data_IF_346171007906
#
_entry.id   IF_346171007906
#
_cell.length_a   1.000
_cell.length_b   1.000
_cell.length_c   1.000
_cell.angle_alpha   90.00
_cell.angle_beta   90.00
_cell.angle_gamma   90.00
#
_symmetry.space_group_name_H-M   'P 1'
#
loop_
_entity.id
_entity.type
_entity.pdbx_description
1 polymer ?
#
# COMPACT_ATOMS: atom_id res chain seq x y z
N UNK A 1 4.09 -9.49 -34.81
CA UNK A 1 2.53 -8.60 -34.92
C UNK A 1 3.29 -7.20 -34.40
N UNK A 2 2.60 -6.52 -35.56
CA UNK A 2 1.83 -5.30 -35.86
C UNK A 2 1.96 -4.66 -36.69
N UNK A 3 0.94 -4.37 -37.91
CA UNK A 3 0.72 -4.10 -38.66
C UNK A 3 0.45 -2.44 -38.71
N UNK A 4 1.36 -1.91 -39.06
CA UNK A 4 1.10 -0.77 -39.20
C UNK A 4 0.35 0.01 -40.28
N UNK A 5 -1.19 0.08 -40.65
CA UNK A 5 -1.58 0.47 -41.39
C UNK A 5 -0.81 1.64 -42.17
N UNK A 6 -0.11 1.90 -43.30
CA UNK A 6 -0.05 3.06 -44.18
C UNK A 6 -1.37 3.29 -45.05
N UNK A 7 -2.13 4.31 -44.16
CA UNK A 7 -2.78 4.54 -44.69
C UNK A 7 -2.64 5.82 -46.10
N UNK A 8 -2.91 5.45 -47.12
CA UNK A 8 -2.69 6.13 -48.53
C UNK A 8 -3.43 7.50 -48.38
N UNK A 9 -2.61 8.27 -48.24
CA UNK A 9 -3.39 9.87 -48.41
C UNK A 9 -3.53 10.03 -50.04
N UNK A 10 -4.56 9.58 -50.30
CA UNK A 10 -4.72 9.84 -51.95
C UNK A 10 -5.41 11.63 -51.96
N UNK A 11 -3.90 11.73 -52.55
CA UNK A 11 -3.70 12.79 -53.04
C UNK A 11 -4.29 13.53 -54.73
N UNK A 12 -5.59 13.64 -54.66
CA UNK A 12 -5.75 14.14 -56.14
C UNK A 12 -6.68 15.19 -55.92
N UNK A 13 -6.79 16.34 -56.68
CA UNK A 13 -7.22 17.42 -56.56
C UNK A 13 -5.96 18.27 -55.55
N UNK A 14 -5.41 18.89 -56.58
CA UNK A 14 -3.79 20.22 -56.30
C UNK A 14 -4.93 21.31 -56.33
N UNK A 15 -6.19 21.54 -56.33
CA UNK A 15 -6.25 22.81 -56.01
C UNK A 15 -8.21 22.27 -55.64
N UNK A 16 -8.64 22.65 -54.48
CA UNK A 16 -10.36 22.46 -54.43
C UNK A 16 -10.93 23.61 -53.49
N UNK A 17 -11.53 24.18 -53.85
CA UNK A 17 -12.35 25.54 -53.50
C UNK A 17 -12.75 25.19 -52.04
N UNK A 18 -12.91 23.72 -51.50
CA UNK A 18 -13.27 23.88 -49.78
C UNK A 18 -12.41 23.66 -49.08
N UNK A 19 -10.96 23.23 -49.80
CA UNK A 19 -9.50 23.63 -49.02
C UNK A 19 -9.05 25.13 -48.96
N UNK A 20 -10.04 26.31 -49.65
CA UNK A 20 -9.29 27.31 -49.36
C UNK A 20 -9.66 28.39 -48.08
N UNK A 21 -10.17 27.53 -47.06
CA UNK A 21 -10.53 28.06 -45.72
C UNK A 21 -9.07 27.44 -44.98
N UNK A 22 -8.63 27.04 -44.39
CA UNK A 22 -8.18 26.04 -43.59
C UNK A 22 -8.61 26.38 -42.52
N UNK A 23 -9.22 24.61 -42.07
CA UNK A 23 -9.78 23.97 -41.36
C UNK A 23 -9.32 24.16 -39.78
N UNK A 24 -9.65 24.65 -38.68
CA UNK A 24 -9.26 25.23 -37.39
C UNK A 24 -8.53 24.17 -36.71
N UNK A 25 -7.42 24.74 -36.53
CA UNK A 25 -6.68 23.47 -35.99
C UNK A 25 -6.93 23.62 -34.50
N UNK A 26 -7.41 22.71 -33.94
CA UNK A 26 -7.96 22.17 -32.49
C UNK A 26 -6.67 22.45 -31.53
N UNK A 27 -6.08 23.30 -31.08
CA UNK A 27 -5.16 23.52 -29.95
C UNK A 27 -4.99 22.22 -28.76
N UNK A 28 -4.04 21.33 -28.83
CA UNK A 28 -4.49 20.80 -27.63
C UNK A 28 -3.71 21.38 -25.98
N UNK A 29 -4.54 21.21 -25.66
CA UNK A 29 -4.74 22.24 -23.91
C UNK A 29 -3.26 21.18 -23.41
N UNK A 30 -1.96 21.80 -23.06
CA UNK A 30 -1.29 20.86 -22.32
C UNK A 30 -1.93 20.40 -20.59
N UNK A 31 -1.82 19.18 -21.14
CA UNK A 31 -2.15 18.25 -19.50
C UNK A 31 -1.71 18.93 -18.32
N UNK A 32 -2.24 19.35 -17.33
CA UNK A 32 -1.05 19.55 -16.23
C UNK A 32 -0.44 18.57 -15.33
N UNK A 33 0.67 19.27 -15.30
CA UNK A 33 2.05 18.84 -14.09
C UNK A 33 1.54 17.87 -13.19
N UNK A 34 1.85 16.81 -13.15
CA UNK A 34 1.85 15.60 -12.25
C UNK A 34 2.54 16.18 -10.95
N UNK A 35 1.26 16.05 -9.84
CA UNK A 35 2.13 16.38 -8.05
C UNK A 35 2.48 14.87 -7.65
N UNK A 36 3.19 14.85 -7.17
CA UNK A 36 3.39 13.53 -6.40
C UNK A 36 2.56 13.51 -4.96
N UNK A 37 2.14 12.39 -4.59
CA UNK A 37 1.01 12.57 -3.70
C UNK A 37 1.98 12.82 -1.77
N UNK A 38 3.01 12.95 -1.90
CA UNK A 38 4.43 13.17 -0.86
C UNK A 38 4.57 14.71 -0.85
N UNK A 39 4.79 14.59 0.29
CA UNK A 39 4.52 16.92 0.69
C UNK A 39 6.31 16.90 0.20
N UNK A 40 6.57 17.74 -0.42
CA UNK A 40 8.09 18.29 -0.75
C UNK A 40 8.54 19.19 0.31
N UNK A 41 8.01 19.17 1.26
CA UNK A 41 8.85 20.23 2.76
C UNK A 41 8.87 18.81 3.32
N UNK A 42 9.28 17.22 3.74
CA UNK A 42 9.10 16.65 4.52
C UNK A 42 11.07 16.19 4.29
N UNK A 43 11.41 16.02 5.69
CA UNK A 43 12.86 15.85 6.02
C UNK A 43 13.19 14.68 5.28
N UNK A 44 14.17 14.13 5.30
CA UNK A 44 14.99 13.10 4.51
C UNK A 44 14.44 11.76 5.81
N UNK A 45 14.31 10.41 5.17
CA UNK A 45 14.24 9.53 6.42
C UNK A 45 15.52 8.94 6.93
N UNK A 46 15.37 8.76 8.78
CA UNK A 46 16.21 8.44 9.27
C UNK A 46 17.99 9.55 9.29
N UNK A 47 17.94 10.65 8.70
CA UNK A 47 18.84 11.55 8.77
C UNK A 47 19.24 11.81 9.93
N UNK A 48 20.90 11.59 10.26
CA UNK A 48 21.49 11.77 11.69
C UNK A 48 22.42 12.84 11.23
N UNK A 49 22.75 13.94 10.16
CA UNK A 49 23.25 15.39 10.23
C UNK A 49 22.88 16.38 10.50
N UNK A 50 21.81 16.20 11.05
CA UNK A 50 20.63 17.52 11.65
C UNK A 50 20.66 18.08 13.23
N UNK A 51 21.40 17.67 14.03
CA UNK A 51 20.96 18.06 15.49
C UNK A 51 22.29 18.11 16.18
N UNK A 52 23.08 19.73 16.14
CA UNK A 52 23.69 20.10 17.06
C UNK A 52 23.08 20.68 18.52
N UNK A 53 22.15 21.48 18.33
CA UNK A 53 21.42 22.18 18.85
C UNK A 53 19.55 21.63 19.68
N UNK A 54 19.40 20.64 19.35
CA UNK A 54 17.52 20.52 19.69
C UNK A 54 17.39 20.03 21.06
N UNK A 55 16.35 19.76 21.73
CA UNK A 55 16.22 19.23 23.28
C UNK A 55 15.95 17.49 23.12
N UNK A 56 15.85 17.09 21.95
CA UNK A 56 15.65 15.74 21.06
C UNK A 56 16.64 15.24 20.72
N UNK A 57 17.98 14.37 21.55
CA UNK A 57 18.98 13.48 20.89
C UNK A 57 17.73 13.38 19.29
N UNK A 58 18.24 13.41 17.97
CA UNK A 58 16.61 13.40 16.92
C UNK A 58 17.26 12.58 15.63
N UNK A 59 16.68 11.19 15.28
CA UNK A 59 16.71 10.60 14.08
C UNK A 59 15.63 11.71 13.31
N UNK A 60 15.76 12.21 11.99
CA UNK A 60 14.93 12.68 11.04
C UNK A 60 13.58 11.56 10.85
N UNK A 61 12.92 12.02 10.35
CA UNK A 61 11.80 11.18 9.61
C UNK A 61 11.87 9.76 10.08
N UNK A 62 11.78 9.41 11.35
CA UNK A 62 11.83 7.53 11.54
C UNK A 62 10.87 7.45 11.23
N UNK A 63 10.52 5.96 10.75
CA UNK A 63 9.64 5.44 10.11
C UNK A 63 8.70 5.58 8.71
N UNK A 64 9.42 7.10 7.74
CA UNK A 64 8.77 7.24 7.06
C UNK A 64 7.77 8.22 6.97
N UNK A 65 7.49 8.81 8.29
CA UNK A 65 6.12 9.60 8.62
C UNK A 65 6.12 11.33 8.10
N UNK A 66 5.00 11.37 7.47
CA UNK A 66 5.16 12.77 6.76
C UNK A 66 4.33 13.34 7.53
N UNK A 67 4.00 13.20 8.91
CA UNK A 67 3.45 14.11 9.81
C UNK A 67 4.65 14.43 10.63
N UNK A 68 4.48 15.64 10.91
CA UNK A 68 5.92 15.92 11.69
C UNK A 68 6.08 15.43 13.03
N UNK A 69 7.69 15.36 13.40
CA UNK A 69 8.26 14.40 14.28
C UNK A 69 7.37 14.84 15.84
N UNK A 70 6.67 15.92 16.09
CA UNK A 70 5.57 16.27 16.95
C UNK A 70 5.30 15.41 17.48
N UNK A 71 4.65 14.80 16.43
CA UNK A 71 3.64 13.38 16.82
C UNK A 71 4.00 12.01 17.18
N UNK A 72 5.01 12.01 16.81
CA UNK A 72 5.67 10.96 17.17
C UNK A 72 6.26 10.59 18.55
N UNK A 73 5.71 10.44 19.40
CA UNK A 73 6.04 10.04 21.08
C UNK A 73 6.55 10.49 21.77
N UNK A 74 6.78 12.04 21.92
CA UNK A 74 7.65 12.38 23.20
C UNK A 74 6.36 13.70 23.38
N UNK A 75 6.57 14.28 24.95
CA UNK A 75 6.07 15.53 25.55
C UNK A 75 6.65 16.68 25.05
N UNK A 76 7.66 16.58 24.71
CA UNK A 76 8.30 17.88 24.00
C UNK A 76 8.15 18.42 22.66
N UNK A 77 7.54 19.34 22.22
CA UNK A 77 7.01 20.11 20.99
C UNK A 77 8.84 21.04 20.48
N UNK A 78 8.84 20.76 19.16
CA UNK A 78 10.37 21.20 18.69
C UNK A 78 10.07 22.32 18.51
N UNK A 79 10.19 23.40 19.46
CA UNK A 79 9.74 24.89 19.22
C UNK A 79 11.32 25.44 19.74
N UNK A 80 12.02 26.06 18.25
CA UNK A 80 13.19 26.64 18.72
C UNK A 80 12.67 28.15 17.58
N UNK A 81 11.88 29.22 18.09
CA UNK A 81 12.40 30.50 17.65
C UNK A 81 13.74 31.57 17.34
N UNK A 82 14.30 30.91 18.33
CA UNK A 82 15.42 31.64 18.56
C UNK A 82 16.49 31.41 19.08
N UNK A 83 17.05 29.64 19.21
CA UNK A 83 17.69 28.56 19.61
C UNK A 83 19.51 29.31 19.57
N UNK A 84 19.77 29.82 17.86
CA UNK A 84 21.02 30.12 17.46
C UNK A 84 21.52 31.46 17.89
N UNK A 85 20.94 32.71 17.77
CA UNK A 85 21.04 33.49 17.70
C UNK A 85 20.58 34.69 19.10
N UNK A 86 19.87 33.59 19.68
CA UNK A 86 18.57 34.16 20.18
C UNK A 86 17.91 35.66 19.96
N UNK A 87 16.59 35.77 20.67
CA UNK A 87 16.07 37.10 20.57
C UNK A 87 16.44 38.21 20.07
N UNK A 88 16.02 39.44 19.96
CA UNK A 88 16.62 40.53 19.15
C UNK A 88 16.37 41.30 20.67
N UNK A 89 16.68 42.56 21.11
CA UNK A 89 17.04 43.08 22.00
C UNK A 89 15.12 43.75 22.14
N UNK A 90 14.27 43.51 22.70
CA UNK A 90 13.09 43.97 22.56
C UNK A 90 13.21 45.84 23.05
N UNK A 91 12.76 46.24 22.45
CA UNK A 91 13.10 47.86 22.20
C UNK A 91 11.82 48.43 23.57
N UNK A 92 11.26 47.62 23.88
CA UNK A 92 10.02 47.58 24.84
C UNK A 92 9.86 46.89 26.15
N UNK A 93 10.60 47.31 27.15
CA UNK A 93 10.52 46.83 28.36
C UNK A 93 9.72 47.88 28.96
N UNK A 94 8.38 47.60 29.01
CA UNK A 94 7.21 48.93 29.46
C UNK A 94 7.28 47.78 31.46
N UNK A 95 6.92 48.94 31.94
CA UNK A 95 7.35 49.08 33.44
C UNK A 95 5.58 48.65 33.84
N UNK A 96 4.62 48.48 33.13
CA UNK A 96 3.26 47.95 32.97
C UNK A 96 3.39 46.20 32.73
N UNK A 97 4.59 45.29 32.34
CA UNK A 97 4.87 44.33 32.38
C UNK A 97 5.59 43.58 32.91
N UNK A 98 4.86 43.53 34.37
CA UNK A 98 5.65 43.00 35.73
C UNK A 98 4.70 41.52 36.59
N UNK A 99 5.82 41.09 36.71
CA UNK A 99 4.87 39.76 37.34
C UNK A 99 4.13 39.84 38.20
N UNK A 100 2.63 39.68 38.32
CA UNK A 100 1.86 39.62 39.51
C UNK A 100 1.67 38.51 39.72
N UNK A 101 1.05 38.34 41.35
CA UNK A 101 0.79 37.16 42.06
C UNK A 101 0.12 36.14 41.52
N UNK A 102 0.86 34.72 41.23
CA UNK A 102 0.27 33.51 40.45
C UNK A 102 0.43 33.56 39.15
N UNK A 103 1.00 34.82 38.23
CA UNK A 103 1.54 34.66 37.36
C UNK A 103 2.67 34.17 37.16
N UNK A 104 2.82 32.87 36.10
CA UNK A 104 3.96 32.14 36.44
C UNK A 104 3.69 30.82 37.43
N UNK A 105 3.35 30.80 38.10
CA UNK A 105 2.62 29.49 39.43
C UNK A 105 1.58 28.98 38.39
N UNK A 106 2.48 28.12 38.01
CA UNK A 106 1.25 26.84 37.77
C UNK A 106 0.13 26.38 38.31
N UNK A 107 -0.78 26.89 38.56
CA UNK A 107 -2.08 27.18 39.12
C UNK A 107 -1.91 25.29 39.04
N UNK A 108 -2.42 24.83 40.47
CA UNK A 108 -2.92 23.29 40.90
C UNK A 108 -3.72 23.03 39.64
N UNK A 109 -3.39 22.37 38.81
CA UNK A 109 -3.95 21.30 37.81
C UNK A 109 -2.47 19.79 38.56
N UNK A 110 -1.71 20.43 39.27
CA UNK A 110 -1.24 19.19 39.74
C UNK A 110 -2.56 18.75 40.63
N UNK A 111 -3.29 17.61 40.28
CA UNK A 111 -3.47 16.71 40.95
C UNK A 111 -4.40 16.93 42.46
N UNK A 112 -5.82 16.91 42.49
CA UNK A 112 -6.35 16.21 43.42
C UNK A 112 -6.49 14.71 42.84
N UNK A 113 -5.48 13.80 43.41
CA UNK A 113 -5.48 12.76 43.38
C UNK A 113 -6.81 11.65 42.93
N UNK A 114 -8.02 12.65 43.62
CA UNK A 114 -9.29 12.32 43.57
C UNK A 114 -10.05 12.61 41.88
N UNK A 115 -9.87 13.32 41.32
CA UNK A 115 -10.70 13.89 40.48
C UNK A 115 -10.07 13.10 38.88
N UNK A 116 -8.97 12.28 38.58
CA UNK A 116 -8.85 12.23 37.13
C UNK A 116 -8.66 10.45 37.28
N UNK A 117 -10.39 10.64 36.92
CA UNK A 117 -10.24 8.93 36.23
C UNK A 117 -9.42 8.70 35.24
N UNK A 118 -8.29 7.68 35.06
CA UNK A 118 -7.28 7.86 34.16
C UNK A 118 -8.05 7.29 33.02
N UNK A 119 -8.25 8.26 32.18
CA UNK A 119 -8.84 7.66 30.65
C UNK A 119 -7.69 6.25 30.57
N UNK A 120 -8.46 5.20 30.47
CA UNK A 120 -7.99 3.85 30.12
C UNK A 120 -7.03 3.89 28.92
N UNK A 121 -5.80 3.84 28.70
CA UNK A 121 -5.08 3.77 27.56
C UNK A 121 -5.47 2.80 26.68
N UNK A 122 -6.09 3.32 25.76
CA UNK A 122 -6.59 2.53 24.53
C UNK A 122 -5.16 2.46 23.58
N UNK A 123 -5.25 0.81 23.39
CA UNK A 123 -4.43 0.51 22.63
C UNK A 123 -4.65 1.18 20.96
N UNK A 124 -3.76 1.27 20.22
CA UNK A 124 -3.95 1.85 18.61
C UNK A 124 -4.78 0.55 17.78
N UNK A 125 -4.39 -0.05 18.57
CA UNK A 125 -5.15 -1.77 17.72
C UNK A 125 -7.23 -1.66 17.98
N UNK A 126 -7.67 -1.80 16.82
CA UNK A 126 -9.50 -1.23 17.41
C UNK A 126 -9.44 -2.56 18.76
N UNK A 127 -9.98 -2.28 19.69
CA UNK A 127 -10.02 -2.20 20.82
C UNK A 127 -10.92 -3.49 20.80
N UNK A 128 -12.38 -3.82 19.62
CA UNK A 128 -13.10 -4.90 19.68
C UNK A 128 -12.09 -6.30 18.85
N UNK A 129 -10.69 -6.54 18.34
CA UNK A 129 -10.48 -7.33 18.07
C UNK A 129 -9.57 -8.29 19.36
N UNK A 130 -10.08 -8.96 20.36
CA UNK A 130 -9.27 -9.88 20.73
C UNK A 130 -8.79 -10.96 19.81
N UNK A 131 -7.10 -10.76 20.24
CA UNK A 131 -6.27 -11.58 19.13
C UNK A 131 -6.14 -13.32 19.42
N UNK A 132 -7.14 -13.59 20.56
CA UNK A 132 -7.10 -15.08 20.92
C UNK A 132 -8.90 -15.23 20.78
N UNK A 133 -9.56 -16.12 19.74
CA UNK A 133 -10.38 -16.77 20.12
C UNK A 133 -11.61 -16.77 21.68
N UNK A 134 -12.45 -16.94 21.42
CA UNK A 134 -13.47 -17.30 22.89
C UNK A 134 -13.24 -18.20 23.49
N UNK A 135 -13.57 -18.09 24.74
CA UNK A 135 -13.33 -19.44 25.29
C UNK A 135 -14.99 -20.11 24.89
N UNK A 136 -14.39 -21.17 24.42
CA UNK A 136 -16.12 -22.16 24.78
C UNK A 136 -16.96 -21.91 26.25
N UNK A 137 -18.48 -21.52 25.44
CA UNK A 137 -19.36 -21.76 26.59
C UNK A 137 -19.55 -23.07 27.11
N UNK A 138 -20.17 -23.09 28.24
CA UNK A 138 -20.54 -24.52 29.50
C UNK A 138 -21.71 -25.14 28.80
N UNK A 139 -22.28 -24.22 28.10
CA UNK A 139 -23.13 -25.01 27.04
C UNK A 139 -22.94 -25.76 26.24
N UNK A 140 -22.21 -25.03 25.54
CA UNK A 140 -21.11 -25.54 24.22
C UNK A 140 -20.44 -27.30 24.45
N UNK A 141 -21.02 -27.65 23.66
CA UNK A 141 -20.53 -29.53 24.23
C UNK A 141 -19.46 -29.61 23.27
N UNK A 142 -18.34 -30.14 23.72
CA UNK A 142 -17.35 -30.80 23.13
C UNK A 142 -17.61 -31.38 21.57
N UNK A 143 -17.05 -31.11 20.84
CA UNK A 143 -16.70 -31.82 19.50
C UNK A 143 -16.29 -33.13 19.63
N UNK A 144 -16.03 -33.79 20.87
CA UNK A 144 -15.08 -34.88 21.24
C UNK A 144 -16.74 -36.42 21.06
N UNK A 145 -16.62 -37.55 20.24
CA UNK A 145 -17.00 -38.40 19.93
C UNK A 145 -18.40 -38.48 19.38
N UNK A 146 -18.07 -37.42 18.40
CA UNK A 146 -18.98 -37.32 17.07
C UNK A 146 -19.22 -38.90 16.29
N UNK A 147 -19.78 -39.33 16.94
CA UNK A 147 -20.27 -41.02 16.11
C UNK A 147 -20.60 -40.68 14.78
N UNK A 148 -20.31 -40.95 13.78
CA UNK A 148 -21.36 -40.76 12.69
C UNK A 148 -21.86 -42.37 12.94
N UNK A 149 -23.54 -41.84 12.15
CA UNK A 149 -24.04 -43.09 12.07
C UNK A 149 -23.63 -43.50 10.98
N UNK A 150 -22.80 -43.41 10.62
CA UNK A 150 -22.04 -44.28 9.01
C UNK A 150 -21.34 -45.63 9.51
N UNK A 151 -22.04 -46.58 8.38
CA UNK A 151 -21.76 -48.16 8.96
C UNK A 151 -20.21 -47.36 7.61
N UNK A 152 -19.21 -47.78 8.37
CA UNK A 152 -18.10 -47.78 7.78
C UNK A 152 -17.23 -49.21 7.18
N UNK A 153 -18.30 -50.60 7.75
CA UNK A 153 -18.17 -51.22 7.20
C UNK A 153 -18.62 -51.40 5.59
N UNK A 154 -20.25 -51.06 5.55
CA UNK A 154 -20.48 -51.31 4.45
C UNK A 154 -20.02 -50.17 3.20
N UNK A 155 -19.54 -48.86 3.75
CA UNK A 155 -19.47 -47.94 2.48
C UNK A 155 -17.94 -48.12 2.30
N UNK A 156 -17.16 -48.75 3.11
CA UNK A 156 -15.52 -49.19 2.59
C UNK A 156 -15.82 -50.10 1.42
N UNK A 157 -17.00 -50.81 1.57
CA UNK A 157 -17.13 -52.41 0.61
C UNK A 157 -17.62 -51.58 -0.61
N UNK A 158 -18.45 -50.31 -0.39
CA UNK A 158 -19.14 -49.71 -1.60
C UNK A 158 -17.71 -49.04 -2.64
N UNK A 159 -17.39 -47.97 -1.42
CA UNK A 159 -16.39 -47.29 -1.81
C UNK A 159 -15.22 -48.50 -2.90
N UNK A 160 -15.05 -49.52 -2.14
CA UNK A 160 -14.23 -50.39 -3.12
C UNK A 160 -13.94 -50.96 -4.31
N UNK A 161 -16.00 -51.45 -4.24
CA UNK A 161 -16.52 -52.01 -5.06
C UNK A 161 -16.82 -51.23 -6.06
N UNK A 162 -16.80 -49.60 -6.09
CA UNK A 162 -17.07 -49.06 -7.41
C UNK A 162 -15.85 -47.96 -7.76
N UNK A 163 -14.47 -48.30 -7.17
CA UNK A 163 -13.20 -47.88 -7.19
C UNK A 163 -12.82 -48.27 -8.49
N UNK A 164 -12.43 -47.51 -9.58
CA UNK A 164 -12.20 -47.37 -11.18
C UNK A 164 -10.48 -48.36 -10.61
N UNK A 165 -10.10 -49.45 -11.27
CA UNK A 165 -8.95 -49.90 -11.18
C UNK A 165 -8.10 -49.02 -11.85
N UNK A 166 -6.77 -49.20 -10.61
CA UNK A 166 -5.23 -48.44 -10.44
C UNK A 166 -5.20 -48.35 -12.47
N UNK A 167 -4.46 -47.33 -12.88
CA UNK A 167 -4.32 -47.27 -14.06
C UNK A 167 -3.37 -48.51 -14.30
N UNK A 168 -2.96 -49.29 -15.22
CA UNK A 168 -1.94 -49.97 -15.31
C UNK A 168 -1.02 -49.41 -15.68
N UNK A 169 0.80 -49.73 -15.79
CA UNK A 169 1.44 -49.19 -16.16
C UNK A 169 1.61 -49.39 -18.02
N UNK A 170 1.45 -48.07 -18.32
CA UNK A 170 1.09 -48.24 -20.08
C UNK A 170 2.65 -48.31 -19.93
N UNK A 171 2.69 -49.04 -21.45
CA UNK A 171 3.78 -49.13 -22.05
C UNK A 171 4.15 -48.43 -22.73
N UNK A 172 5.53 -48.47 -22.97
CA UNK A 172 6.62 -47.39 -23.43
C UNK A 172 6.15 -46.91 -24.84
N UNK A 173 5.85 -45.59 -25.00
CA UNK A 173 5.43 -45.00 -26.17
C UNK A 173 5.98 -45.49 -27.36
N UNK A 174 5.13 -46.26 -28.06
CA UNK A 174 5.88 -46.14 -29.47
C UNK A 174 6.37 -45.34 -30.38
N UNK A 175 7.51 -44.35 -30.61
CA UNK A 175 7.99 -43.54 -31.04
C UNK A 175 7.66 -43.52 -32.73
N UNK A 176 7.28 -44.80 -33.08
CA UNK A 176 6.67 -44.99 -34.21
C UNK A 176 5.68 -44.45 -34.82
N UNK A 177 4.51 -44.52 -33.65
CA UNK A 177 3.02 -44.17 -33.72
C UNK A 177 2.92 -43.31 -33.71
N UNK A 178 3.58 -42.23 -33.61
CA UNK A 178 3.42 -40.43 -33.69
C UNK A 178 2.27 -40.37 -34.96
N UNK A 179 0.97 -39.75 -34.84
CA UNK A 179 0.07 -39.55 -35.75
C UNK A 179 1.01 -38.71 -37.14
N UNK A 180 1.83 -37.81 -36.45
CA UNK A 180 2.77 -37.14 -37.63
C UNK A 180 3.74 -37.63 -38.27
N UNK A 181 4.14 -39.07 -37.90
CA UNK A 181 5.23 -39.30 -38.45
C UNK A 181 5.32 -39.79 -40.19
N UNK A 182 6.43 -39.49 -40.50
CA UNK A 182 6.38 -39.38 -42.35
C UNK A 182 5.16 -38.17 -43.02
N UNK A 183 5.34 -37.47 -42.48
CA UNK A 183 4.59 -36.33 -42.86
C UNK A 183 5.12 -34.57 -42.24
N UNK A 184 5.45 -33.94 -43.28
CA UNK A 184 6.46 -32.60 -42.66
C UNK A 184 5.73 -32.07 -42.01
N UNK A 185 5.62 -31.09 -41.38
CA UNK A 185 5.57 -30.47 -40.27
C UNK A 185 4.68 -29.37 -40.56
N UNK A 186 3.60 -29.01 -40.11
CA UNK A 186 2.74 -27.72 -40.88
C UNK A 186 3.80 -26.39 -40.54
N UNK A 187 4.73 -26.20 -39.55
CA UNK A 187 5.45 -25.26 -39.35
C UNK A 187 6.74 -24.83 -40.16
N UNK A 188 6.89 -25.72 -40.97
CA UNK A 188 7.79 -25.86 -42.00
C UNK A 188 7.24 -24.98 -43.17
N UNK A 189 6.21 -25.22 -43.25
CA UNK A 189 5.43 -24.43 -45.14
C UNK A 189 5.60 -22.90 -44.65
N UNK A 190 5.04 -22.62 -42.85
CA UNK A 190 5.24 -21.38 -42.60
C UNK A 190 6.51 -20.79 -42.43
N UNK A 191 7.58 -21.43 -42.32
CA UNK A 191 8.52 -20.90 -42.47
C UNK A 191 9.27 -20.85 -44.19
N UNK A 192 8.78 -21.40 -44.58
CA UNK A 192 9.20 -21.23 -46.00
C UNK A 192 8.32 -20.22 -46.98
N UNK A 193 7.66 -19.82 -46.39
CA UNK A 193 6.50 -18.78 -46.84
C UNK A 193 6.91 -17.33 -46.41
N UNK A 194 7.33 -17.32 -45.07
CA UNK A 194 8.24 -16.03 -44.80
C UNK A 194 10.01 -15.86 -44.76
N UNK A 195 10.57 -17.08 -45.55
CA UNK A 195 11.81 -16.80 -45.73
C UNK A 195 11.92 -16.26 -47.37
N UNK A 196 10.63 -16.15 -48.20
CA UNK A 196 10.62 -15.93 -49.46
C UNK A 196 10.06 -14.34 -49.37
#
# INVERSE_FOLDING_TARGET
MSNYYHQRLDTEEEESVYNLIEKPVEVVEKKEMYRSAYPGTTPPSYSTFGLNNTTKPGIANAGGSYYDLDHSGGHHKLKKSSATMGKTVKHDVRSDSFTKKKQGIYTDTLRTMESQKSKKFERTMPDTLSKRPAVPKKEEKPIMGLISKKNFVVSNAVDNILSAPKKVKQPEPLWTQKAEFGKVPDYLSKINKNSR
#
